data_IF_899002458625
#
_entry.id   IF_899002458625
#
_cell.length_a   1.000
_cell.length_b   1.000
_cell.length_c   1.000
_cell.angle_alpha   90.00
_cell.angle_beta   90.00
_cell.angle_gamma   90.00
#
_symmetry.space_group_name_H-M   'P 1'
#
loop_
_entity.id
_entity.type
_entity.pdbx_description
1 polymer ?
#
# COMPACT_ATOMS: atom_id res chain seq x y z
N UNK A 1 -37.95 7.23 9.62
CA UNK A 1 -38.80 6.81 10.69
C UNK A 1 -39.13 7.80 11.56
N UNK A 2 -38.66 8.67 12.28
CA UNK A 2 -38.89 9.56 12.97
C UNK A 2 -39.87 10.77 12.33
N UNK A 3 -39.87 11.41 11.10
CA UNK A 3 -40.79 12.15 10.10
C UNK A 3 -42.23 11.24 10.66
N UNK A 4 -42.26 10.09 10.61
CA UNK A 4 -43.80 9.04 10.61
C UNK A 4 -43.94 9.09 12.09
N UNK A 5 -43.20 8.85 12.89
CA UNK A 5 -43.37 9.29 14.95
C UNK A 5 -43.83 10.65 14.96
N UNK A 6 -43.19 11.73 14.60
CA UNK A 6 -43.91 12.90 14.50
C UNK A 6 -44.78 13.26 14.04
N UNK A 7 -45.88 12.48 12.87
CA UNK A 7 -46.90 12.83 12.93
C UNK A 7 -48.07 11.92 13.36
N UNK A 8 -48.11 10.62 14.19
CA UNK A 8 -49.17 10.03 14.46
C UNK A 8 -48.22 9.17 16.21
N UNK A 9 -47.13 9.74 16.57
CA UNK A 9 -46.40 9.08 17.82
C UNK A 9 -46.93 9.88 19.09
N UNK A 10 -46.26 9.27 19.97
CA UNK A 10 -46.82 10.13 21.77
C UNK A 10 -45.46 10.95 21.52
N UNK A 11 -45.43 12.25 22.85
CA UNK A 11 -43.88 12.91 22.61
C UNK A 11 -43.15 11.76 23.06
N UNK A 12 -43.34 10.83 24.31
CA UNK A 12 -41.73 9.63 24.46
C UNK A 12 -41.44 9.06 23.53
N UNK A 13 -42.66 8.62 22.29
CA UNK A 13 -41.96 7.82 21.16
C UNK A 13 -41.38 8.55 20.38
N UNK A 14 -41.39 10.08 20.10
CA UNK A 14 -40.51 10.68 19.28
C UNK A 14 -39.42 11.20 19.95
N UNK A 15 -39.04 11.32 20.88
CA UNK A 15 -37.81 11.37 21.81
C UNK A 15 -36.62 10.09 21.95
N UNK A 16 -37.50 9.34 21.57
CA UNK A 16 -36.79 7.81 21.79
C UNK A 16 -36.78 7.43 20.14
N UNK A 17 -37.35 7.91 19.24
CA UNK A 17 -36.61 7.74 17.60
C UNK A 17 -35.90 9.15 17.01
N UNK A 18 -35.79 10.09 17.75
CA UNK A 18 -34.77 10.80 17.51
C UNK A 18 -33.35 10.42 18.43
N UNK A 19 -33.35 9.55 19.05
CA UNK A 19 -32.23 9.43 20.21
C UNK A 19 -31.25 8.21 19.04
N UNK A 20 -32.73 7.48 18.85
CA UNK A 20 -32.56 6.09 17.86
C UNK A 20 -31.42 6.60 16.66
N UNK A 21 -32.72 7.51 16.07
CA UNK A 21 -31.90 8.14 14.58
C UNK A 21 -30.44 8.72 14.70
N UNK A 22 -30.07 9.81 15.41
CA UNK A 22 -28.98 9.87 16.06
C UNK A 22 -27.77 8.52 16.15
N UNK A 23 -28.03 7.54 17.50
CA UNK A 23 -27.47 6.25 17.51
C UNK A 23 -26.96 5.71 16.20
N UNK A 24 -27.92 5.53 15.60
CA UNK A 24 -27.90 5.02 13.70
C UNK A 24 -27.15 6.05 12.88
N UNK A 25 -26.85 6.91 12.78
CA UNK A 25 -26.09 7.98 11.66
C UNK A 25 -24.58 8.02 12.50
N UNK A 26 -24.00 8.29 13.49
CA UNK A 26 -22.91 8.32 14.46
C UNK A 26 -21.93 7.32 14.13
N UNK A 27 -22.51 5.61 13.41
CA UNK A 27 -22.05 4.57 13.31
C UNK A 27 -20.97 4.69 11.84
N UNK A 28 -21.80 5.27 11.41
CA UNK A 28 -21.00 5.39 10.15
C UNK A 28 -19.80 5.44 9.69
N UNK A 29 -19.67 7.09 10.08
CA UNK A 29 -18.99 7.86 10.31
C UNK A 29 -17.62 7.68 11.59
N UNK A 30 -17.67 6.60 11.97
CA UNK A 30 -16.91 6.31 13.13
C UNK A 30 -16.37 5.29 12.71
N UNK A 31 -16.20 5.01 11.52
CA UNK A 31 -15.65 3.51 10.96
C UNK A 31 -14.15 4.44 10.31
N UNK A 32 -14.84 5.60 9.61
CA UNK A 32 -13.32 6.13 9.07
C UNK A 32 -12.37 6.62 9.98
N UNK A 33 -13.06 7.50 10.82
CA UNK A 33 -12.48 8.06 12.16
C UNK A 33 -11.60 7.36 12.91
N UNK A 34 -11.77 6.12 13.04
CA UNK A 34 -10.97 5.13 13.77
C UNK A 34 -10.00 4.25 13.05
N UNK A 35 -10.48 4.00 11.53
CA UNK A 35 -9.40 3.37 10.68
C UNK A 35 -8.14 4.62 10.51
N UNK A 36 -7.83 6.18 9.94
CA UNK A 36 -7.25 7.27 10.20
C UNK A 36 -6.24 7.02 11.63
N UNK A 37 -6.98 6.66 12.75
CA UNK A 37 -6.86 7.07 14.11
C UNK A 37 -5.86 5.89 13.98
N UNK A 38 -5.84 4.71 13.54
CA UNK A 38 -5.12 3.70 13.86
C UNK A 38 -4.45 3.51 12.27
N UNK A 39 -4.04 4.15 11.51
CA UNK A 39 -3.34 4.57 10.68
C UNK A 39 -2.10 5.56 10.73
N UNK A 40 -3.03 6.74 11.49
CA UNK A 40 -1.69 7.79 12.28
C UNK A 40 -1.02 6.69 13.66
N UNK A 41 -1.37 5.76 14.17
CA UNK A 41 -0.54 5.26 15.44
C UNK A 41 0.41 4.65 14.41
N UNK A 42 0.00 3.82 13.49
CA UNK A 42 1.34 2.97 12.25
C UNK A 42 1.99 3.88 12.21
N UNK A 43 1.74 5.03 11.61
CA UNK A 43 2.81 5.77 10.93
C UNK A 43 3.84 7.02 12.18
N UNK A 44 3.75 6.76 13.40
CA UNK A 44 4.36 7.25 14.74
C UNK A 44 5.12 6.10 14.54
N UNK A 45 5.08 4.81 14.63
CA UNK A 45 5.98 3.89 15.14
C UNK A 45 6.80 3.41 13.94
N UNK A 46 6.32 3.86 12.45
CA UNK A 46 7.42 4.08 11.19
C UNK A 46 8.43 5.29 11.47
N UNK A 47 7.75 6.05 12.18
CA UNK A 47 8.42 7.10 12.49
C UNK A 47 9.57 7.35 13.70
N UNK A 48 9.35 6.22 14.68
CA UNK A 48 10.34 6.16 15.89
C UNK A 48 11.94 6.31 15.03
N UNK A 49 12.79 7.13 15.42
CA UNK A 49 14.08 6.47 15.50
C UNK A 49 14.17 5.69 16.53
N UNK A 50 14.91 4.27 15.98
CA UNK A 50 15.47 3.68 16.65
C UNK A 50 17.07 4.41 16.65
N UNK A 51 17.63 4.13 17.72
CA UNK A 51 19.48 4.52 18.38
C UNK A 51 20.35 4.35 16.83
N UNK A 52 19.63 3.90 16.22
CA UNK A 52 20.80 3.81 14.56
C UNK A 52 20.51 4.66 13.55
N UNK A 53 19.05 5.77 13.46
CA UNK A 53 18.61 6.30 12.49
C UNK A 53 17.15 5.94 11.88
N UNK A 54 16.49 6.56 11.18
CA UNK A 54 15.49 5.84 10.44
C UNK A 54 15.60 5.13 9.78
N UNK A 55 15.57 3.44 9.72
CA UNK A 55 15.91 2.68 8.56
C UNK A 55 14.46 2.79 7.59
N UNK A 56 13.74 3.58 7.55
CA UNK A 56 12.51 2.92 6.66
C UNK A 56 12.59 3.99 5.85
N UNK A 57 13.22 5.48 5.97
CA UNK A 57 13.82 6.31 4.87
C UNK A 57 14.86 6.31 4.01
N UNK A 58 16.09 5.00 4.57
CA UNK A 58 17.23 4.84 4.23
C UNK A 58 18.41 5.29 4.95
N UNK A 59 19.41 4.82 5.45
CA UNK A 59 20.66 4.98 6.17
C UNK A 59 21.18 6.00 5.67
N UNK A 60 20.75 7.56 5.87
CA UNK A 60 21.50 8.62 5.27
C UNK A 60 22.17 9.04 6.67
N UNK A 61 23.28 7.94 6.64
CA UNK A 61 24.97 8.86 7.42
C UNK A 61 25.40 10.08 6.84
N UNK A 62 24.89 11.15 7.12
CA UNK A 62 26.01 12.31 6.35
C UNK A 62 27.34 12.32 7.17
N UNK A 63 28.06 11.25 7.77
CA UNK A 63 29.14 11.60 7.84
C UNK A 63 29.83 10.44 6.85
N UNK A 64 30.83 11.17 5.91
CA UNK A 64 32.05 10.66 4.92
C UNK A 64 31.41 10.39 3.76
N UNK A 65 31.44 11.40 2.85
CA UNK A 65 32.28 11.17 1.56
C UNK A 65 33.01 12.89 1.04
N UNK A 66 33.92 12.72 1.20
CA UNK A 66 34.67 14.32 0.86
C UNK A 66 34.29 14.43 -0.56
N UNK A 67 34.43 15.97 -0.81
CA UNK A 67 34.64 16.12 -2.67
C UNK A 67 34.38 15.28 -3.60
N UNK A 68 33.55 15.68 -3.94
CA UNK A 68 33.49 16.13 -5.84
C UNK A 68 32.48 16.50 -6.09
N UNK A 69 31.73 17.52 -6.64
CA UNK A 69 30.70 18.41 -7.43
C UNK A 69 29.62 17.70 -7.65
N UNK A 70 28.61 18.56 -8.16
CA UNK A 70 27.43 18.01 -8.65
C UNK A 70 27.48 16.97 -9.18
N UNK A 71 27.41 15.59 -9.16
CA UNK A 71 27.57 14.86 -10.25
C UNK A 71 25.75 14.57 -10.32
N UNK A 72 25.40 14.88 -11.42
CA UNK A 72 23.87 14.53 -12.11
C UNK A 72 23.59 13.29 -11.86
N UNK A 73 23.55 12.65 -11.29
CA UNK A 73 23.00 11.41 -11.49
C UNK A 73 21.99 10.49 -9.93
N UNK A 74 22.51 11.39 -8.77
CA UNK A 74 21.18 11.00 -7.83
C UNK A 74 19.50 11.35 -8.00
N UNK A 75 19.14 11.32 -9.56
CA UNK A 75 17.90 12.02 -9.56
C UNK A 75 16.93 11.21 -9.07
N UNK A 76 17.14 9.54 -8.60
CA UNK A 76 15.64 8.94 -9.22
C UNK A 76 16.82 7.44 -7.72
N UNK A 77 17.69 7.52 -7.03
CA UNK A 77 17.77 6.66 -5.79
C UNK A 77 18.04 5.45 -6.82
N UNK A 78 18.75 5.11 -7.89
CA UNK A 78 18.54 3.68 -8.79
C UNK A 78 19.80 3.41 -8.18
N UNK A 79 20.49 3.53 -7.60
CA UNK A 79 21.36 2.46 -6.45
C UNK A 79 21.34 2.38 -5.04
N UNK A 80 20.24 3.24 -4.23
CA UNK A 80 20.09 2.75 -2.91
C UNK A 80 18.90 2.15 -2.71
N UNK A 81 18.97 0.93 -2.57
CA UNK A 81 17.96 -0.15 -2.07
C UNK A 81 18.04 -0.29 -1.11
N UNK A 82 17.90 1.15 -0.20
CA UNK A 82 17.52 1.83 1.13
C UNK A 82 16.44 1.92 1.85
N UNK A 83 15.24 2.00 0.42
CA UNK A 83 13.64 2.43 0.58
C UNK A 83 12.88 1.15 1.14
N UNK A 84 11.94 1.10 1.70
CA UNK A 84 11.12 0.23 2.00
C UNK A 84 10.43 -0.27 1.03
N UNK A 85 10.11 0.88 -0.39
CA UNK A 85 9.25 0.29 -1.43
C UNK A 85 10.35 -0.21 -2.52
N UNK A 86 11.29 -0.30 -2.29
CA UNK A 86 12.80 -1.40 -2.68
C UNK A 86 12.81 -2.88 -2.29
N UNK A 87 12.60 -3.07 -1.57
CA UNK A 87 12.50 -4.16 -0.25
C UNK A 87 11.06 -4.68 -0.97
N UNK A 88 10.01 -4.00 -0.72
CA UNK A 88 8.33 -4.47 -1.29
C UNK A 88 8.16 -5.24 -2.70
N UNK A 89 9.15 -4.20 -3.84
CA UNK A 89 9.12 -4.43 -4.93
C UNK A 89 10.03 -5.94 -5.07
N UNK A 90 10.90 -6.09 -4.14
CA UNK A 90 11.74 -7.60 -4.36
C UNK A 90 10.70 -8.52 -3.73
N UNK A 91 10.24 -8.52 -2.83
CA UNK A 91 9.38 -9.45 -1.93
C UNK A 91 7.91 -9.24 -3.08
N UNK A 92 7.40 -8.43 -3.70
CA UNK A 92 6.64 -8.93 -5.10
C UNK A 92 6.68 -9.70 -5.77
N UNK A 93 8.05 -9.59 -6.35
CA UNK A 93 8.53 -9.91 -7.52
C UNK A 93 9.07 -11.74 -7.15
N UNK A 94 9.38 -12.07 -5.93
CA UNK A 94 9.31 -13.56 -5.34
C UNK A 94 8.13 -14.11 -5.47
N UNK A 95 7.02 -13.34 -5.18
CA UNK A 95 5.50 -13.74 -4.96
C UNK A 95 5.30 -14.73 -6.37
N UNK A 96 5.88 -13.55 -7.32
CA UNK A 96 5.35 -13.90 -8.52
C UNK A 96 5.96 -15.23 -8.86
N UNK A 97 6.90 -15.56 -8.63
CA UNK A 97 7.47 -16.98 -8.74
C UNK A 97 6.45 -17.95 -9.21
N UNK A 98 6.71 -18.98 -10.24
CA UNK A 98 5.26 -19.82 -10.23
C UNK A 98 6.00 -20.87 -9.26
N UNK A 99 4.92 -21.60 -8.72
CA UNK A 99 5.03 -22.52 -8.02
C UNK A 99 4.59 -24.07 -8.27
N UNK A 100 5.10 -25.16 -7.67
CA UNK A 100 5.17 -26.38 -7.78
C UNK A 100 3.52 -27.21 -7.78
N UNK A 101 2.99 -28.03 -8.27
CA UNK A 101 1.88 -28.14 -8.30
C UNK A 101 0.90 -28.77 -7.32
N UNK A 102 1.84 -28.60 -5.98
CA UNK A 102 1.85 -29.46 -4.67
C UNK A 102 2.09 -28.38 -3.25
N UNK A 103 2.20 -26.64 -4.22
CA UNK A 103 2.71 -26.06 -2.95
C UNK A 103 1.54 -24.78 -2.98
N UNK A 104 1.96 -24.19 -2.04
CA UNK A 104 0.47 -23.08 -1.67
C UNK A 104 1.13 -21.67 -1.92
N UNK A 105 0.16 -21.25 -2.82
CA UNK A 105 0.48 -20.02 -3.65
C UNK A 105 0.68 -18.64 -2.27
N UNK A 106 1.04 -17.77 -2.69
CA UNK A 106 0.90 -16.89 -1.19
C UNK A 106 -0.30 -16.33 -0.75
N UNK A 107 -1.11 -15.92 -1.91
CA UNK A 107 -2.52 -15.99 -1.84
C UNK A 107 -3.32 -17.16 -1.14
N UNK A 108 -3.11 -18.11 -0.84
CA UNK A 108 -3.45 -19.11 -0.10
C UNK A 108 -3.17 -19.16 1.53
N UNK A 109 -1.87 -18.94 1.28
CA UNK A 109 -1.48 -18.67 2.95
C UNK A 109 -1.88 -17.49 3.47
N UNK A 110 -1.50 -16.46 3.33
CA UNK A 110 -2.12 -15.17 3.58
C UNK A 110 -2.43 -14.01 3.36
N UNK A 111 -3.81 -15.04 1.90
CA UNK A 111 -4.45 -13.93 1.69
C UNK A 111 -4.54 -12.39 1.23
N UNK A 112 -5.03 -11.07 1.06
CA UNK A 112 -4.77 -10.32 0.68
C UNK A 112 -3.78 -9.31 1.51
N UNK A 113 -4.43 -9.52 3.08
CA UNK A 113 -3.31 -8.84 3.87
C UNK A 113 -2.02 -8.59 4.02
N UNK A 114 -1.41 -9.30 3.46
CA UNK A 114 -0.16 -9.02 2.76
C UNK A 114 0.23 -8.36 1.78
N UNK A 115 -0.63 -8.02 1.00
CA UNK A 115 -0.16 -6.71 -0.18
C UNK A 115 -1.13 -5.12 0.67
N UNK A 116 -2.35 -5.70 1.80
CA UNK A 116 -2.47 -4.62 2.14
C UNK A 116 -1.51 -3.43 3.14
N UNK A 117 -0.90 -4.87 4.19
CA UNK A 117 0.34 -4.28 4.69
C UNK A 117 1.35 -3.85 4.05
N UNK A 118 2.04 -4.76 3.39
CA UNK A 118 3.04 -3.64 2.15
C UNK A 118 2.78 -2.08 1.79
N UNK A 119 1.38 -2.18 1.19
CA UNK A 119 1.18 -1.31 0.41
C UNK A 119 0.61 -0.15 1.60
N UNK A 120 0.35 -0.50 2.67
CA UNK A 120 -0.27 0.48 3.84
C UNK A 120 1.20 1.23 4.34
N UNK A 121 2.23 0.70 4.61
CA UNK A 121 3.48 0.97 4.44
C UNK A 121 4.22 1.90 3.98
N UNK A 122 3.73 1.74 2.39
CA UNK A 122 4.59 2.26 1.60
C UNK A 122 3.48 3.72 1.44
N UNK A 123 2.42 3.82 1.48
CA UNK A 123 1.28 5.11 1.56
C UNK A 123 1.83 5.85 2.93
N UNK A 124 1.80 5.29 4.22
CA UNK A 124 2.85 5.93 5.07
C UNK A 124 3.62 6.55 5.47
N UNK A 125 4.60 6.02 4.79
CA UNK A 125 6.05 6.63 4.71
C UNK A 125 6.02 7.48 3.19
N UNK A 126 5.02 7.99 2.70
CA UNK A 126 4.97 8.61 1.69
C UNK A 126 5.69 8.25 0.30
N UNK A 127 6.05 6.85 -0.21
CA UNK A 127 7.08 5.97 -0.72
C UNK A 127 5.82 5.87 -2.16
N UNK A 128 4.82 6.05 -2.47
CA UNK A 128 3.88 5.21 -3.70
C UNK A 128 4.40 6.06 -5.01
N UNK A 129 4.74 7.15 -4.61
CA UNK A 129 4.61 7.80 -6.36
C UNK A 129 6.63 6.86 -6.65
N UNK A 130 7.00 7.06 -6.08
CA UNK A 130 8.15 6.47 -6.53
C UNK A 130 8.34 4.82 -6.40
N UNK A 131 7.42 3.83 -5.30
CA UNK A 131 7.19 2.41 -6.23
C UNK A 131 6.57 2.37 -7.57
N UNK A 132 5.89 3.44 -7.94
CA UNK A 132 5.02 3.29 -8.88
C UNK A 132 5.86 3.18 -10.36
N UNK A 133 7.19 4.25 -9.99
CA UNK A 133 8.10 4.46 -11.56
C UNK A 133 9.01 3.54 -11.18
N UNK A 134 9.12 2.82 -9.92
CA UNK A 134 10.41 2.28 -9.95
C UNK A 134 10.03 0.69 -9.30
N UNK A 135 9.19 0.18 -9.48
CA UNK A 135 8.13 -1.43 -9.23
C UNK A 135 9.30 -2.45 -10.23
N UNK A 136 9.73 -3.21 -10.25
CA UNK A 136 10.74 -3.87 -11.25
C UNK A 136 9.57 -4.92 -11.49
N UNK A 137 8.53 -5.12 -11.15
CA UNK A 137 7.18 -6.21 -11.74
C UNK A 137 6.46 -4.97 -12.58
N UNK A 138 6.74 -4.33 -12.50
CA UNK A 138 6.09 -2.83 -13.41
C UNK A 138 6.32 -2.88 -14.15
N UNK A 139 8.36 -2.48 -13.83
CA UNK A 139 9.13 -2.53 -15.36
C UNK A 139 9.26 -3.47 -16.29
N UNK A 140 9.35 -4.90 -15.60
CA UNK A 140 8.83 -6.18 -16.21
C UNK A 140 8.12 -6.59 -17.03
N UNK A 141 6.79 -6.25 -16.61
CA UNK A 141 5.56 -6.25 -17.53
C UNK A 141 5.89 -5.47 -18.36
N UNK A 142 6.30 -4.02 -18.68
CA UNK A 142 5.99 -2.67 -19.61
C UNK A 142 7.41 -3.64 -20.79
N UNK A 143 8.50 -4.20 -20.08
CA UNK A 143 9.26 -4.16 -21.12
C UNK A 143 8.57 -5.86 -21.99
N UNK A 144 8.22 -7.23 -20.90
CA UNK A 144 7.17 -7.95 -22.17
C UNK A 144 6.02 -7.77 -22.88
N UNK A 145 5.46 -6.60 -22.81
CA UNK A 145 4.33 -5.99 -23.49
C UNK A 145 4.90 -5.20 -24.94
N UNK A 146 6.24 -4.80 -24.44
CA UNK A 146 6.98 -4.01 -25.75
C UNK A 146 7.60 -5.13 -26.52
N UNK A 147 8.27 -6.22 -25.94
CA UNK A 147 9.10 -7.52 -27.09
C UNK A 147 8.11 -8.24 -27.74
N UNK A 148 6.70 -8.36 -27.78
CA UNK A 148 5.55 -9.14 -28.09
C UNK A 148 5.96 -10.93 -28.01
N UNK A 149 7.21 -11.34 -27.53
CA UNK A 149 7.95 -12.40 -27.31
C UNK A 149 7.58 -13.22 -26.75
N UNK A 150 6.70 -14.67 -26.12
CA UNK A 150 6.78 -15.44 -25.76
C UNK A 150 7.77 -16.44 -25.88
N UNK A 151 9.28 -15.81 -25.07
CA UNK A 151 10.66 -16.29 -25.07
C UNK A 151 10.32 -16.99 -23.71
N UNK A 152 9.78 -18.50 -23.37
CA UNK A 152 10.48 -19.79 -22.61
C UNK A 152 12.13 -19.16 -22.95
N UNK A 153 13.15 -18.69 -22.10
CA UNK A 153 14.31 -18.29 -22.05
C UNK A 153 14.68 -18.39 -20.40
N UNK A 154 15.56 -19.42 -20.23
CA UNK A 154 16.12 -19.97 -19.10
C UNK A 154 16.82 -18.81 -18.26
N UNK A 155 15.97 -18.18 -17.23
CA UNK A 155 16.37 -16.81 -16.60
C UNK A 155 15.03 -16.45 -15.25
N UNK A 156 15.72 -16.06 -14.94
CA UNK A 156 14.59 -15.52 -13.37
C UNK A 156 13.74 -14.39 -14.07
N UNK A 157 13.56 -13.96 -14.88
CA UNK A 157 12.72 -12.91 -15.91
C UNK A 157 11.30 -14.24 -16.33
N UNK A 158 11.73 -15.67 -16.74
CA UNK A 158 10.96 -16.34 -17.52
C UNK A 158 10.06 -17.16 -16.11
N UNK A 159 10.49 -17.22 -14.96
CA UNK A 159 9.63 -17.86 -14.04
C UNK A 159 8.86 -17.13 -13.27
N UNK A 160 8.78 -15.71 -13.33
CA UNK A 160 7.70 -15.51 -12.93
C UNK A 160 6.35 -15.04 -13.42
N UNK A 161 5.30 -15.44 -13.09
CA UNK A 161 4.25 -15.67 -14.21
C UNK A 161 3.29 -14.21 -14.04
N UNK A 162 3.66 -13.75 -15.89
CA UNK A 162 3.31 -12.72 -16.59
C UNK A 162 1.26 -12.74 -15.33
N UNK A 163 1.14 -13.65 -15.39
CA UNK A 163 -0.45 -13.71 -14.80
C UNK A 163 -0.69 -13.06 -13.32
N UNK A 164 -0.06 -13.94 -12.48
CA UNK A 164 0.33 -13.41 -11.64
C UNK A 164 0.67 -12.44 -11.03
N UNK A 165 1.48 -11.27 -11.87
CA UNK A 165 2.25 -10.50 -11.71
C UNK A 165 1.24 -9.36 -11.87
N UNK A 166 0.23 -9.23 -12.65
CA UNK A 166 -1.14 -8.50 -13.67
C UNK A 166 -1.78 -8.70 -11.78
N UNK A 167 -2.30 -10.10 -11.56
CA UNK A 167 -3.12 -10.02 -10.12
C UNK A 167 -2.63 -8.99 -8.77
N UNK A 168 -0.79 -9.48 -8.59
CA UNK A 168 -0.66 -8.73 -7.79
C UNK A 168 -0.77 -7.57 -7.60
N UNK A 169 -0.55 -6.52 -8.87
CA UNK A 169 -0.26 -5.64 -8.94
C UNK A 169 -1.65 -5.27 -9.42
N UNK A 170 -2.92 -5.46 -9.86
CA UNK A 170 -4.18 -5.06 -9.80
C UNK A 170 -4.31 -4.72 -8.14
N UNK A 171 -4.25 -5.64 -7.15
CA UNK A 171 -4.46 -5.94 -6.02
C UNK A 171 -3.18 -4.46 -5.33
N UNK A 172 -2.39 -4.46 -5.35
CA UNK A 172 -1.23 -3.42 -5.01
C UNK A 172 -1.75 -1.74 -5.48
N UNK A 173 -2.02 -1.85 -6.99
CA UNK A 173 -2.73 -0.70 -7.58
C UNK A 173 -4.09 0.00 -6.74
N UNK A 174 -5.14 -1.25 -6.59
CA UNK A 174 -6.56 -0.99 -5.85
C UNK A 174 -6.11 -0.79 -4.81
N UNK A 175 -5.34 -1.06 -3.76
CA UNK A 175 -4.79 -0.83 -2.09
C UNK A 175 -4.05 0.66 -2.41
N UNK A 176 -3.20 0.81 -3.14
CA UNK A 176 -2.57 2.28 -3.28
C UNK A 176 -3.74 3.19 -3.88
N UNK A 177 -4.18 3.22 -4.99
CA UNK A 177 -4.86 4.01 -5.68
C UNK A 177 -6.65 4.22 -5.28
N UNK A 178 -6.93 3.66 -4.68
CA UNK A 178 -8.28 3.31 -4.33
C UNK A 178 -8.87 3.66 -3.54
N UNK A 179 -8.59 3.14 -2.01
CA UNK A 179 -8.83 3.14 -0.69
C UNK A 179 -8.22 3.74 0.28
N UNK A 180 -6.77 3.46 0.27
CA UNK A 180 -5.97 4.98 0.70
C UNK A 180 -5.95 5.89 0.37
N UNK A 181 -5.71 5.96 -0.69
CA UNK A 181 -5.21 7.45 -1.29
C UNK A 181 -6.49 8.54 -1.28
N UNK A 182 -7.89 7.66 -1.60
CA UNK A 182 -9.21 8.09 -1.21
C UNK A 182 -9.10 8.74 0.07
N UNK A 183 -8.93 8.09 1.41
CA UNK A 183 -8.79 7.99 2.46
C UNK A 183 -7.95 9.32 2.94
N UNK A 184 -6.50 8.88 2.37
CA UNK A 184 -5.83 9.83 2.68
C UNK A 184 -5.69 11.09 1.85
N UNK A 185 -6.34 11.51 0.51
CA UNK A 185 -6.63 13.23 -0.25
C UNK A 185 -8.10 13.33 0.21
N UNK A 186 -8.81 12.98 1.22
CA UNK A 186 -9.73 13.60 1.11
C UNK A 186 -9.64 14.30 2.63
N UNK A 187 -8.61 14.39 2.84
CA UNK A 187 -8.21 14.86 4.38
C UNK A 187 -6.84 15.61 4.73
N UNK A 188 -6.29 16.36 3.30
CA UNK A 188 -5.13 17.25 3.32
C UNK A 188 -6.07 18.79 2.56
#
# INVERSE_FOLDING_TARGET
>A
MVNVVAKIGTPDQLSLAKENEILTKERLCSGLVLFEYVLNRIREFLSEEDSGGSTWHGFLNPTKESSNGPTSSDILGLENCTYFHRIWSAIQLVFCTPFGQNEYTVEEMFGEGLNWAGCAIIVLLGQQRRFEILDVGGLLLRLQRADKKETTQEGVLANCSVHVMNVSRSHGNMVCSRQLVVLAILWT
#
